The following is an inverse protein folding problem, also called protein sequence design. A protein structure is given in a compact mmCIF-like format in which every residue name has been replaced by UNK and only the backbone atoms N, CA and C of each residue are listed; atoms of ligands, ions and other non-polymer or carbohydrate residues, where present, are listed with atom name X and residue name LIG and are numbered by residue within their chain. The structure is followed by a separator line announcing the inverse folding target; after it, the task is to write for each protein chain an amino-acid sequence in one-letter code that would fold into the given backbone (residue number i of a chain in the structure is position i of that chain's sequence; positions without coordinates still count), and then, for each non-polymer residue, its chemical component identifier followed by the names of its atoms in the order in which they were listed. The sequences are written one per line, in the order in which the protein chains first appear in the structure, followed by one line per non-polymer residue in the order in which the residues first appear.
data_IF_253997152099
#
_entry.id   IF_253997152099
#
_cell.length_a   1.000
_cell.length_b   1.000
_cell.length_c   1.000
_cell.angle_alpha   90.00
_cell.angle_beta   90.00
_cell.angle_gamma   90.00
#
_symmetry.space_group_name_H-M   'P 1'
#
loop_
_entity.id
_entity.type
_entity.pdbx_description
1 polymer ?
#
# COMPACT_ATOMS: atom_id res chain seq x y z
N UNK A 1 10.16 -6.16 -1.02
CA UNK A 1 9.97 -6.37 0.45
C UNK A 1 9.54 -8.13 0.88
N UNK A 2 10.24 -8.79 1.42
CA UNK A 2 10.19 -10.52 1.56
C UNK A 2 9.63 -10.39 2.78
N UNK A 3 8.34 -11.00 3.12
CA UNK A 3 7.62 -11.54 4.80
C UNK A 3 9.07 -12.77 4.91
N UNK A 4 9.00 -12.29 6.35
CA UNK A 4 10.18 -13.48 7.14
C UNK A 4 8.81 -14.36 8.08
N UNK A 5 8.50 -13.44 8.98
CA UNK A 5 7.46 -14.06 10.04
C UNK A 5 6.22 -12.96 10.24
N UNK A 6 5.21 -14.08 10.30
CA UNK A 6 3.88 -13.36 10.47
C UNK A 6 3.34 -13.69 11.69
N UNK A 7 3.03 -12.93 12.80
CA UNK A 7 2.18 -13.24 14.37
C UNK A 7 0.77 -12.93 14.22
N UNK A 8 -0.17 -13.36 14.31
CA UNK A 8 -1.30 -12.65 14.54
C UNK A 8 -1.88 -13.36 15.96
N UNK A 9 -2.70 -12.41 16.52
CA UNK A 9 -3.11 -12.90 18.01
C UNK A 9 -4.52 -12.43 17.81
N UNK A 10 -5.38 -13.20 18.67
CA UNK A 10 -6.85 -12.86 18.27
C UNK A 10 -7.41 -11.85 17.37
N UNK A 11 -7.33 -12.31 16.53
CA UNK A 11 -7.56 -11.79 14.97
C UNK A 11 -8.21 -12.43 14.15
N UNK A 12 -9.11 -11.56 13.30
CA UNK A 12 -10.35 -12.00 12.69
C UNK A 12 -11.03 -13.18 12.97
N UNK A 13 -10.62 -14.70 12.53
CA UNK A 13 -11.32 -15.90 12.69
C UNK A 13 -10.24 -16.25 13.51
N UNK A 14 -9.21 -16.54 13.98
CA UNK A 14 -8.12 -16.49 14.77
C UNK A 14 -7.91 -16.21 16.33
N UNK A 15 -8.34 -17.29 16.82
CA UNK A 15 -8.74 -17.00 18.22
C UNK A 15 -7.45 -16.75 19.40
N UNK A 16 -6.58 -17.45 18.99
CA UNK A 16 -5.31 -17.36 19.92
C UNK A 16 -3.85 -17.02 18.95
N UNK A 17 -3.17 -17.24 19.00
CA UNK A 17 -1.58 -16.52 18.97
C UNK A 17 -1.25 -17.65 17.60
N UNK A 18 -1.25 -17.00 16.28
CA UNK A 18 -1.04 -18.29 14.98
C UNK A 18 0.10 -17.65 15.02
N UNK A 19 1.08 -18.69 14.44
CA UNK A 19 2.65 -17.66 13.95
C UNK A 19 2.79 -18.36 12.04
N UNK A 20 3.03 -17.67 11.57
CA UNK A 20 3.43 -17.62 9.90
C UNK A 20 5.14 -17.84 9.99
N UNK A 21 5.70 -18.99 9.87
CA UNK A 21 6.91 -18.59 9.04
C UNK A 21 7.49 -19.29 8.02
N UNK A 22 7.59 -17.61 7.14
CA UNK A 22 7.67 -17.67 6.13
C UNK A 22 9.09 -18.11 5.40
N UNK A 23 9.89 -18.71 6.20
CA UNK A 23 11.16 -18.90 6.11
C UNK A 23 11.13 -20.60 6.04
N UNK A 24 10.29 -20.94 6.61
CA UNK A 24 10.22 -22.75 6.24
C UNK A 24 9.48 -23.28 5.15
N UNK A 25 9.05 -21.99 4.20
CA UNK A 25 8.23 -22.44 3.36
C UNK A 25 8.76 -22.50 2.01
N UNK A 26 10.50 -22.68 2.47
CA UNK A 26 11.11 -22.88 1.39
C UNK A 26 11.77 -21.30 0.65
N UNK A 27 13.13 -21.87 -0.24
CA UNK A 27 13.70 -20.45 -1.00
C UNK A 27 13.16 -19.73 -2.55
N UNK A 28 12.15 -20.52 -3.24
CA UNK A 28 11.35 -20.40 -4.11
C UNK A 28 10.55 -19.23 -4.18
N UNK A 29 10.12 -18.67 -3.34
CA UNK A 29 9.07 -17.42 -3.06
C UNK A 29 7.90 -17.46 -3.55
N UNK A 30 7.14 -19.15 -3.94
CA UNK A 30 6.32 -19.15 -4.27
C UNK A 30 5.46 -19.95 -3.29
N UNK A 31 4.19 -19.90 -2.65
CA UNK A 31 3.33 -20.43 -1.75
C UNK A 31 2.12 -20.71 -2.33
N UNK A 32 1.26 -21.71 -1.70
CA UNK A 32 0.14 -22.09 -1.79
C UNK A 32 -0.94 -22.44 -0.48
N UNK A 33 -1.92 -21.31 -0.28
CA UNK A 33 -2.58 -21.82 1.03
C UNK A 33 -3.70 -21.70 0.80
N UNK A 34 -3.98 -23.11 0.83
CA UNK A 34 -5.22 -24.03 1.05
C UNK A 34 -5.93 -24.22 2.05
N UNK A 35 -7.35 -24.14 1.95
CA UNK A 35 -8.00 -24.79 3.12
C UNK A 35 -9.81 -24.51 2.88
N UNK A 36 -10.79 -24.80 3.63
CA UNK A 36 -12.22 -24.57 3.05
C UNK A 36 -12.60 -22.92 3.24
N UNK A 37 -13.37 -22.32 2.16
CA UNK A 37 -14.35 -21.25 2.53
C UNK A 37 -14.47 -20.76 3.85
N UNK A 38 -13.81 -19.51 4.27
CA UNK A 38 -14.37 -19.37 5.70
C UNK A 38 -12.93 -19.61 6.21
N UNK A 39 -12.23 -20.68 6.57
CA UNK A 39 -11.12 -20.96 6.93
C UNK A 39 -9.72 -19.75 7.30
N UNK A 40 -10.34 -18.39 7.04
CA UNK A 40 -9.01 -17.07 7.31
C UNK A 40 -8.28 -17.04 6.07
N UNK A 41 -8.26 -17.90 5.01
CA UNK A 41 -6.81 -17.37 4.11
C UNK A 41 -6.76 -15.95 3.52
N UNK A 42 -7.41 -15.09 3.36
CA UNK A 42 -7.67 -13.73 3.17
C UNK A 42 -7.61 -13.08 4.52
N UNK A 43 -7.89 -13.46 5.52
CA UNK A 43 -7.07 -12.55 6.67
C UNK A 43 -6.01 -12.43 6.59
N UNK A 44 -4.62 -13.07 6.25
CA UNK A 44 -3.51 -13.63 6.41
C UNK A 44 -2.74 -12.05 5.52
N UNK A 45 -3.30 -12.13 4.36
CA UNK A 45 -3.34 -11.09 3.87
C UNK A 45 -3.80 -9.44 4.34
N UNK A 46 -5.18 -9.88 4.82
CA UNK A 46 -5.61 -8.72 5.73
C UNK A 46 -4.56 -8.50 6.87
N UNK A 47 -4.14 -9.18 7.58
CA UNK A 47 -3.05 -9.12 8.61
C UNK A 47 -1.78 -8.46 8.13
N UNK A 48 -1.05 -8.80 6.96
CA UNK A 48 -0.04 -8.24 6.66
C UNK A 48 -0.39 -6.50 6.02
N UNK A 49 -1.32 -6.22 5.61
CA UNK A 49 -1.81 -4.75 5.02
C UNK A 49 -1.64 -3.78 6.51
N UNK A 50 -2.66 -4.71 7.27
CA UNK A 50 -2.69 -4.04 8.34
C UNK A 50 -1.88 -3.38 9.53
N UNK A 51 -0.69 -4.60 9.75
CA UNK A 51 0.36 -4.44 10.39
C UNK A 51 1.28 -3.17 10.03
N UNK A 52 1.02 -3.21 7.98
CA UNK A 52 2.03 -1.84 7.33
C UNK A 52 1.20 -0.46 7.49
N UNK A 53 0.09 -0.35 6.94
CA UNK A 53 -0.71 0.38 7.13
C UNK A 53 -1.79 0.98 8.20
N UNK A 54 -2.41 -0.16 8.79
CA UNK A 54 -3.48 0.10 10.04
C UNK A 54 -4.69 0.01 8.82
N UNK A 55 -4.87 -0.40 7.98
CA UNK A 55 -6.07 -0.96 7.03
C UNK A 55 -5.87 -2.18 6.43
N UNK A 56 -6.77 -2.98 6.67
CA UNK A 56 -6.98 -3.97 6.07
C UNK A 56 -7.23 -4.65 4.52
N UNK A 57 -6.62 -4.93 3.52
CA UNK A 57 -6.66 -5.13 1.55
C UNK A 57 -7.75 -5.05 1.37
N UNK A 58 -9.21 -4.93 1.82
CA UNK A 58 -10.30 -5.09 1.48
C UNK A 58 -11.21 -3.29 1.61
N UNK A 59 -10.36 -2.46 2.33
CA UNK A 59 -11.34 -1.76 2.94
C UNK A 59 -12.55 -1.98 3.73
N UNK A 60 -13.32 -2.94 3.77
CA UNK A 60 -14.28 -3.40 4.12
C UNK A 60 -14.18 -3.74 5.59
N UNK A 61 -13.31 -3.56 6.29
CA UNK A 61 -13.54 -3.77 7.97
C UNK A 61 -12.93 -2.31 8.55
N UNK A 62 -13.48 -2.13 9.55
CA UNK A 62 -13.07 -1.38 10.27
C UNK A 62 -11.93 -1.50 11.11
N UNK A 63 -11.14 -1.31 11.64
CA UNK A 63 -10.32 -1.69 12.72
C UNK A 63 -10.94 -2.37 14.53
N UNK A 64 -12.34 -1.65 14.43
CA UNK A 64 -12.67 -2.50 15.77
C UNK A 64 -13.19 -3.76 15.03
N UNK A 65 -13.28 -4.21 14.03
CA UNK A 65 -13.91 -5.49 13.18
C UNK A 65 -12.82 -6.77 13.49
N UNK A 66 -11.95 -6.19 13.43
CA UNK A 66 -10.14 -6.88 13.64
C UNK A 66 -9.57 -7.75 14.85
N UNK A 67 -10.68 -7.32 16.17
CA UNK A 67 -10.69 -8.40 17.00
C UNK A 67 -11.16 -9.80 16.78
N UNK A 68 -10.49 -11.38 16.98
CA UNK A 68 -11.08 -12.06 17.15
C UNK A 68 -12.72 -12.35 18.11
N UNK A 69 -13.90 -12.59 17.33
CA UNK A 69 -15.41 -12.83 18.16
C UNK A 69 -15.12 -14.16 19.27
N UNK A 70 -14.26 -15.24 18.39
CA UNK A 70 -14.10 -15.85 19.02
C UNK A 70 -12.84 -16.54 20.46
N UNK A 71 -11.90 -15.45 20.53
CA UNK A 71 -10.65 -14.78 21.31
C UNK A 71 -11.13 -14.76 22.84
N UNK A 72 -10.39 -15.26 24.14
CA UNK A 72 -11.10 -15.01 25.32
C UNK A 72 -10.36 -13.60 25.39
N UNK A 73 -11.26 -13.29 26.70
CA UNK A 73 -11.51 -11.50 26.79
C UNK A 73 -9.71 -11.23 27.15
N UNK A 74 -8.93 -12.07 27.76
CA UNK A 74 -7.48 -11.50 28.09
C UNK A 74 -6.93 -11.76 27.11
N UNK A 75 -7.05 -12.40 25.88
CA UNK A 75 -6.48 -12.90 24.84
C UNK A 75 -5.95 -11.24 24.03
N UNK A 76 -4.49 -10.88 23.74
CA UNK A 76 -4.27 -9.58 23.43
C UNK A 76 -3.90 -9.50 22.06
N UNK A 77 -4.92 -8.69 21.04
CA UNK A 77 -5.13 -8.34 19.91
C UNK A 77 -4.36 -7.77 19.55
N UNK A 78 -3.38 -8.24 18.79
CA UNK A 78 -2.23 -7.73 17.71
C UNK A 78 -1.76 -8.62 16.78
N UNK A 79 -1.36 -7.58 15.37
CA UNK A 79 -0.53 -8.33 14.24
C UNK A 79 1.06 -7.97 14.88
N UNK A 80 2.14 -8.63 14.38
CA UNK A 80 3.07 -8.46 14.12
C UNK A 80 4.04 -9.51 12.56
N UNK A 81 5.12 -8.61 12.11
CA UNK A 81 5.28 -8.63 11.01
C UNK A 81 7.04 -8.76 11.13
N UNK A 82 7.78 -9.50 11.10
CA UNK A 82 9.12 -9.56 10.57
C UNK A 82 9.31 -9.40 8.86
N UNK A 83 9.93 -8.53 8.45
CA UNK A 83 10.38 -8.78 6.94
C UNK A 83 12.15 -8.12 6.51
N UNK A 84 12.07 -8.79 5.18
CA UNK A 84 13.84 -8.57 4.59
C UNK A 84 12.97 -7.43 3.65
N UNK A 85 13.99 -6.10 4.02
CA UNK A 85 14.15 -5.01 2.81
C UNK A 85 15.24 -4.60 2.19
N UNK A 86 15.78 -4.61 1.29
CA UNK A 86 16.94 -4.75 0.61
C UNK A 86 18.47 -5.37 1.59
N UNK A 87 18.53 -6.35 2.07
CA UNK A 87 18.92 -7.09 2.49
C UNK A 87 18.96 -6.74 4.50
N UNK A 88 18.15 -6.01 4.96
CA UNK A 88 17.88 -5.68 6.28
C UNK A 88 16.84 -6.44 6.59
N UNK A 89 16.67 -6.63 7.74
CA UNK A 89 15.72 -7.13 8.66
C UNK A 89 14.57 -5.82 9.43
N UNK A 90 13.84 -6.14 9.73
CA UNK A 90 12.46 -5.12 9.99
C UNK A 90 11.40 -5.90 10.75
N UNK A 91 11.29 -5.14 11.63
CA UNK A 91 9.87 -5.49 12.72
C UNK A 91 8.58 -4.31 12.83
N UNK A 92 7.67 -4.81 12.34
CA UNK A 92 6.52 -4.00 13.11
C UNK A 92 5.66 -4.74 13.59
N UNK A 93 4.74 -3.72 14.76
CA UNK A 93 3.80 -4.40 15.18
C UNK A 93 2.67 -3.35 15.45
N UNK A 94 1.42 -3.76 15.43
CA UNK A 94 0.36 -3.44 15.71
C UNK A 94 -0.68 -3.58 16.45
N UNK A 95 -1.12 -2.70 17.11
CA UNK A 95 -2.58 -3.32 17.69
C UNK A 95 -3.52 -2.44 17.52
N UNK A 96 -4.77 -3.11 16.96
CA UNK A 96 -6.63 -2.15 17.04
C UNK A 96 -7.12 -1.72 18.34
N UNK A 97 -7.13 -0.30 18.71
CA UNK A 97 -8.31 -0.72 19.65
C UNK A 97 -9.02 -1.67 20.19
N UNK A 98 -9.20 -2.60 21.41
CA UNK A 98 -9.87 -3.32 21.59
C UNK A 98 -10.45 -3.35 23.27
N UNK A 99 -11.53 -3.87 23.79
CA UNK A 99 -11.39 -3.98 24.94
C UNK A 99 -10.92 -5.17 25.86
N UNK A 100 -10.12 -5.30 27.14
CA UNK A 100 -9.51 -6.04 27.80
C UNK A 100 -10.23 -5.86 29.12
N UNK A 101 -10.05 -7.33 29.93
CA UNK A 101 -9.94 -7.01 31.43
C UNK A 101 -9.25 -6.28 32.15
N UNK A 102 -9.72 -5.27 33.14
CA UNK A 102 -8.85 -4.25 33.96
C UNK A 102 -7.99 -4.84 34.42
N UNK A 103 -6.45 -4.40 34.56
CA UNK A 103 -5.37 -5.39 35.45
C UNK A 103 -5.29 -4.76 36.97
N UNK A 104 -6.67 -3.96 37.28
CA UNK A 104 -6.83 -3.97 38.58
C UNK A 104 -8.69 -3.97 39.26
N UNK A 105 -8.95 -4.32 39.40
CA UNK A 105 -10.34 -4.54 39.63
C UNK A 105 -11.28 -5.76 38.46
N UNK A 106 -12.24 -5.46 38.77
CA UNK A 106 -13.58 -6.44 38.22
C UNK A 106 -13.79 -5.98 37.07
N UNK A 107 -13.46 -4.63 36.45
CA UNK A 107 -14.30 -4.11 35.30
C UNK A 107 -13.32 -4.23 33.95
N UNK A 108 -14.03 -3.67 32.56
CA UNK A 108 -13.61 -4.27 31.27
C UNK A 108 -12.70 -2.57 31.44
N UNK A 109 -11.26 -2.25 30.29
CA UNK A 109 -11.06 -1.06 30.10
C UNK A 109 -10.67 -1.49 28.34
N UNK A 110 -10.61 -0.03 28.24
CA UNK A 110 -9.97 -0.34 26.10
C UNK A 110 -8.45 -0.62 26.25
N UNK A 111 -8.27 -0.91 25.52
CA UNK A 111 -6.60 -0.98 25.06
C UNK A 111 -6.51 0.09 23.70
N UNK A 112 -5.87 1.09 23.87
CA UNK A 112 -5.19 2.13 22.64
C UNK A 112 -5.07 1.46 21.51
N UNK A 113 -5.16 1.83 20.06
CA UNK A 113 -4.45 1.53 19.33
C UNK A 113 -2.68 2.03 19.56
N UNK A 114 -2.43 0.94 18.64
CA UNK A 114 -1.14 1.26 18.89
C UNK A 114 0.09 0.75 17.43
N UNK A 115 0.87 1.14 17.61
CA UNK A 115 2.25 0.91 16.47
C UNK A 115 3.39 1.13 16.96
N UNK A 116 4.21 0.08 16.45
CA UNK A 116 5.80 -0.08 16.53
C UNK A 116 6.76 -0.85 15.25
N UNK A 117 7.39 0.67 15.20
CA UNK A 117 8.19 0.13 13.99
C UNK A 117 9.94 0.03 14.71
N UNK A 118 10.62 -1.65 14.56
CA UNK A 118 11.77 -1.77 14.82
C UNK A 118 12.36 -1.71 13.96
N UNK A 119 13.73 -1.29 14.12
CA UNK A 119 14.59 -0.90 12.77
C UNK A 119 16.17 -2.62 12.78
N UNK A 120 16.98 -2.88 11.68
CA UNK A 120 17.97 -3.42 12.19
C UNK A 120 19.19 -3.14 12.64
N UNK A 121 19.25 -1.54 12.86
CA UNK A 121 20.52 -0.98 13.63
C UNK A 121 20.55 -0.84 14.77
N UNK A 122 19.32 -1.28 15.75
CA UNK A 122 18.91 -1.36 17.46
C UNK A 122 18.60 0.37 17.69
N UNK A 123 17.99 0.70 16.95
CA UNK A 123 17.94 2.35 17.47
C UNK A 123 16.62 2.17 17.86
N UNK A 124 15.98 2.82 18.82
CA UNK A 124 14.92 2.96 19.24
C UNK A 124 14.06 2.99 18.42
N UNK A 125 12.81 2.06 18.58
CA UNK A 125 11.83 2.07 18.36
C UNK A 125 10.73 3.34 17.94
N UNK A 126 10.40 3.27 17.08
CA UNK A 126 9.04 4.56 16.23
C UNK A 126 8.08 3.62 16.65
N UNK A 127 7.27 4.18 17.66
CA UNK A 127 6.06 4.24 18.48
C UNK A 127 4.85 5.20 17.96
N UNK A 128 5.08 6.29 17.63
CA UNK A 128 4.20 7.17 17.17
C UNK A 128 3.38 6.61 16.02
N UNK A 129 2.25 6.08 16.00
CA UNK A 129 1.23 5.54 14.74
C UNK A 129 1.46 6.39 13.60
N UNK A 130 1.61 7.89 13.65
CA UNK A 130 1.54 8.94 12.42
C UNK A 130 3.03 8.43 11.77
N UNK A 131 3.77 8.20 12.77
CA UNK A 131 5.27 8.14 12.37
C UNK A 131 5.61 7.07 11.98
N UNK A 132 4.95 5.98 12.53
CA UNK A 132 5.60 4.61 11.96
C UNK A 132 4.78 4.22 10.66
N UNK A 133 3.77 5.10 10.31
CA UNK A 133 2.71 5.07 9.05
C UNK A 133 3.69 6.17 7.90
N UNK A 134 4.07 7.04 8.42
CA UNK A 134 5.37 8.00 7.63
C UNK A 134 6.56 6.89 7.39
N UNK A 135 6.98 6.39 7.91
CA UNK A 135 8.10 5.94 8.14
C UNK A 135 8.15 4.45 7.32
N UNK A 136 7.00 3.91 7.06
CA UNK A 136 6.33 2.29 6.00
C UNK A 136 6.66 2.72 5.02
N UNK A 137 5.52 4.19 4.71
CA UNK A 137 5.89 4.33 3.30
C UNK A 137 6.77 4.78 2.88
N UNK A 138 7.65 5.40 3.35
CA UNK A 138 9.05 6.35 3.06
C UNK A 138 10.00 4.96 2.46
N UNK A 139 10.03 3.90 3.72
CA UNK A 139 10.79 2.58 3.66
C UNK A 139 10.61 2.34 2.29
N UNK A 140 9.10 1.60 1.80
CA UNK A 140 8.88 0.57 1.10
C UNK A 140 8.64 1.36 0.04
N UNK A 141 8.19 2.93 -0.24
CA UNK A 141 8.29 3.27 -1.44
C UNK A 141 6.93 3.44 -1.75
N UNK A 142 5.56 2.90 -1.50
CA UNK A 142 4.18 1.98 -1.42
C UNK A 142 3.29 3.07 -0.44
N UNK A 143 2.40 3.45 -1.04
CA UNK A 143 1.18 3.97 0.52
C UNK A 143 0.62 2.35 0.19
N UNK A 144 -0.62 2.62 0.97
CA UNK A 144 -1.49 1.18 1.26
C UNK A 144 -2.10 1.42 0.16
N UNK A 145 -2.48 2.16 -0.83
CA UNK A 145 -3.48 2.22 -2.12
C UNK A 145 -2.64 1.32 -3.23
N UNK A 146 -1.69 1.45 -3.32
CA UNK A 146 -0.51 1.37 -4.46
C UNK A 146 -0.49 -0.47 -3.57
N UNK A 147 0.06 -0.32 -2.60
CA UNK A 147 0.61 -1.64 -1.98
C UNK A 147 -0.73 -2.77 -2.16
N UNK A 148 -1.78 -2.57 -1.95
CA UNK A 148 -3.00 -3.02 -1.95
C UNK A 148 -2.98 -3.48 -3.47
N UNK A 149 -2.95 -2.47 -4.25
CA UNK A 149 -3.24 -2.99 -5.69
C UNK A 149 -1.56 -3.28 -6.72
N UNK A 150 -0.77 -3.74 -6.01
CA UNK A 150 0.29 -4.17 -6.67
C UNK A 150 0.56 -5.25 -5.56
N UNK A 151 0.50 -5.66 -4.68
CA UNK A 151 1.00 -6.74 -3.82
C UNK A 151 0.07 -7.89 -3.23
N UNK A 152 -1.39 -7.53 -3.63
CA UNK A 152 -2.00 -8.39 -3.60
C UNK A 152 -3.50 -7.74 -4.48
N UNK A 153 -3.90 -8.95 -5.43
CA UNK A 153 -4.56 -9.20 -6.00
C UNK A 153 -5.76 -10.08 -5.54
N UNK A 154 -6.53 -9.22 -5.02
CA UNK A 154 -7.84 -9.65 -4.22
C UNK A 154 -8.55 -10.61 -5.48
N UNK A 155 -9.19 -11.34 -4.59
CA UNK A 155 -9.99 -12.32 -5.64
C UNK A 155 -11.33 -11.64 -6.32
N UNK A 156 -11.38 -11.75 -7.83
CA UNK A 156 -12.25 -11.52 -8.85
C UNK A 156 -11.39 -9.84 -9.15
N UNK A 157 -10.67 -9.41 -8.76
CA UNK A 157 -9.70 -7.65 -9.11
C UNK A 157 -8.89 -8.34 -10.24
N UNK A 158 -8.32 -9.49 -10.44
CA UNK A 158 -7.12 -10.10 -11.39
C UNK A 158 -8.26 -10.13 -12.67
N UNK A 159 -9.21 -10.38 -12.49
CA UNK A 159 -10.29 -10.42 -13.83
C UNK A 159 -10.96 -9.10 -14.46
N UNK A 160 -11.11 -8.30 -13.33
CA UNK A 160 -11.01 -6.83 -14.03
C UNK A 160 -9.60 -6.30 -14.21
N UNK A 161 -9.18 -6.54 -13.95
CA UNK A 161 -7.27 -6.21 -14.80
C UNK A 161 -7.79 -6.41 -16.16
N UNK A 162 -7.73 -7.65 -16.39
CA UNK A 162 -7.79 -8.51 -17.65
C UNK A 162 -9.18 -7.66 -18.67
N UNK A 163 -9.67 -7.55 -17.95
CA UNK A 163 -10.80 -7.22 -18.57
C UNK A 163 -11.34 -5.61 -18.78
N UNK A 164 -10.53 -4.94 -17.85
CA UNK A 164 -9.88 -3.41 -18.11
C UNK A 164 -9.38 -3.13 -19.71
N UNK A 165 -10.06 -1.72 -19.96
CA UNK A 165 -9.70 -1.42 -21.34
C UNK A 165 -7.83 -0.90 -21.34
N UNK A 166 -7.30 -0.72 -22.16
CA UNK A 166 -5.59 -0.42 -22.46
C UNK A 166 -5.90 1.17 -21.60
N UNK A 167 -6.53 1.89 -21.88
CA UNK A 167 -6.64 2.99 -21.24
C UNK A 167 -6.46 3.41 -19.78
N UNK A 168 -7.21 2.52 -18.84
CA UNK A 168 -7.24 1.87 -17.52
C UNK A 168 -6.09 1.14 -17.40
N UNK A 169 -5.70 0.43 -17.97
CA UNK A 169 -4.44 -0.43 -17.60
C UNK A 169 -3.20 0.25 -17.34
N UNK A 170 -3.17 0.98 -18.92
CA UNK A 170 -1.90 2.17 -18.59
C UNK A 170 -1.92 3.08 -17.60
N UNK A 171 -2.99 3.54 -16.95
CA UNK A 171 -3.26 4.21 -15.68
C UNK A 171 -2.95 3.44 -14.77
N UNK A 172 -3.18 2.42 -14.52
CA UNK A 172 -2.69 1.21 -13.21
C UNK A 172 -1.32 1.44 -13.12
N UNK A 173 -0.70 0.70 -14.67
CA UNK A 173 0.75 0.80 -14.43
C UNK A 173 1.39 2.26 -14.18
N UNK A 174 1.04 3.23 -14.57
CA UNK A 174 1.46 4.73 -13.83
C UNK A 174 1.23 4.94 -12.61
N UNK A 175 0.33 4.90 -11.99
CA UNK A 175 0.49 4.33 -10.62
C UNK A 175 1.51 3.45 -9.60
N UNK A 176 1.25 2.42 -10.34
CA UNK A 176 2.46 1.45 -10.08
C UNK A 176 4.18 2.27 -10.34
N UNK A 177 4.31 2.20 -11.55
CA UNK A 177 5.83 2.33 -11.85
C UNK A 177 5.95 3.84 -11.12
N UNK A 178 4.92 4.74 -10.57
CA UNK A 178 5.41 5.88 -10.32
C UNK A 178 5.61 7.24 -11.77
N UNK A 179 5.03 6.45 -12.87
CA UNK A 179 5.70 7.03 -13.77
C UNK A 179 4.61 7.80 -14.90
N UNK A 180 4.17 9.27 -13.38
CA UNK A 180 3.56 10.25 -13.99
C UNK A 180 4.36 11.59 -14.08
N UNK A 181 5.37 11.81 -13.79
CA UNK A 181 6.30 12.75 -13.69
C UNK A 181 6.73 12.75 -15.31
N UNK A 182 7.07 11.59 -15.92
CA UNK A 182 7.34 11.74 -17.39
C UNK A 182 6.13 11.69 -18.38
N UNK A 183 5.18 11.90 -17.86
CA UNK A 183 3.58 12.27 -18.96
C UNK A 183 3.67 13.68 -18.67
N UNK A 184 3.59 13.96 -17.46
CA UNK A 184 3.82 15.62 -17.45
C UNK A 184 4.71 15.90 -17.80
N UNK A 185 5.98 15.89 -17.99
CA UNK A 185 6.95 16.27 -18.82
C UNK A 185 6.54 15.87 -20.19
N UNK A 186 6.01 14.93 -20.87
CA UNK A 186 5.40 15.10 -22.38
C UNK A 186 4.31 15.50 -22.63
N UNK A 187 3.68 15.94 -21.46
CA UNK A 187 2.48 16.50 -21.85
C UNK A 187 3.13 17.97 -22.06
N UNK A 188 4.04 18.69 -21.12
CA UNK A 188 4.34 19.67 -21.64
C UNK A 188 5.14 20.49 -22.68
N UNK A 189 6.04 19.25 -22.92
CA UNK A 189 6.71 18.85 -24.02
C UNK A 189 5.62 19.40 -25.35
N UNK A 190 4.74 18.52 -25.31
CA UNK A 190 3.58 18.36 -26.24
C UNK A 190 2.98 20.25 -26.83
N UNK A 191 2.39 20.89 -25.38
CA UNK A 191 2.13 22.03 -24.85
C UNK A 191 3.18 22.90 -25.65
N UNK A 192 4.25 23.05 -25.32
CA UNK A 192 4.98 23.67 -25.65
C UNK A 192 5.65 24.08 -27.37
N UNK A 193 5.69 22.80 -27.82
CA UNK A 193 5.93 22.62 -29.06
C UNK A 193 4.31 23.24 -29.90
N UNK A 194 3.63 22.84 -29.65
CA UNK A 194 1.93 23.40 -30.38
C UNK A 194 2.60 24.98 -30.02
N UNK A 195 2.91 25.36 -29.09
CA UNK A 195 2.61 26.63 -28.91
C UNK A 195 4.02 27.27 -29.76
N UNK A 196 5.62 26.95 -30.04
CA UNK A 196 6.20 27.48 -30.83
C UNK A 196 6.18 26.98 -32.21
N UNK A 197 5.07 26.11 -32.57
CA UNK A 197 4.41 25.94 -33.88
C UNK A 197 3.74 27.17 -34.40
N UNK A 198 2.50 27.57 -33.61
CA UNK A 198 1.67 28.31 -33.44
C UNK A 198 2.37 29.92 -33.58
N UNK A 199 3.06 30.12 -32.87
CA UNK A 199 4.28 31.49 -32.83
C UNK A 199 4.72 31.29 -34.59
N UNK A 200 5.51 30.04 -34.43
CA UNK A 200 6.03 29.98 -35.89
C UNK A 200 5.48 30.18 -37.11
N UNK A 201 4.03 29.96 -37.38
CA UNK A 201 3.15 30.07 -38.51
C UNK A 201 3.07 31.59 -38.47
N UNK A 202 2.54 32.06 -36.90
CA UNK A 202 2.24 33.59 -37.15
C UNK A 202 3.71 34.20 -37.71
N UNK A 203 4.30 33.97 -37.35
CA UNK A 203 5.64 34.87 -37.83
C UNK A 203 5.32 34.59 -39.25
N UNK A 204 5.51 33.57 -39.50
CA UNK A 204 5.91 33.12 -41.33
C UNK A 204 4.23 34.29 -42.34
N UNK A 205 3.38 34.15 -41.68
CA UNK A 205 2.14 34.52 -41.98
C UNK A 205 2.18 36.35 -42.17
N UNK A 206 2.87 36.50 -41.21
CA UNK A 206 3.77 38.54 -40.56
C UNK A 206 4.39 38.54 -42.22
N UNK A 207 5.20 37.80 -42.08
CA UNK A 207 6.67 38.01 -43.01
C UNK A 207 5.81 37.78 -44.26
N UNK A 208 4.82 36.92 -44.99
CA UNK A 208 4.70 36.74 -46.42
C UNK A 208 3.65 38.24 -46.07
N UNK A 209 2.95 38.27 -45.85
CA UNK A 209 2.29 39.85 -45.76
C UNK A 209 2.80 40.97 -45.77
N UNK A 210 3.69 41.18 -44.80
CA UNK A 210 5.02 42.31 -45.31
C UNK A 210 5.30 41.97 -47.18
N UNK A 211 5.95 41.04 -47.01
CA UNK A 211 6.52 40.27 -48.78
C UNK A 211 5.20 41.22 -50.23
N UNK A 212 4.49 41.01 -49.42
CA UNK A 212 3.51 41.09 -50.45
C UNK A 212 2.51 42.07 -50.64
N UNK A 213 2.85 43.24 -49.26
CA UNK A 213 2.77 44.34 -49.58
C UNK A 213 3.65 45.27 -50.03
N UNK A 214 5.12 45.12 -49.92
CA UNK A 214 6.18 45.45 -51.14
C UNK A 214 5.70 45.39 -52.42
N UNK A 215 5.19 44.53 -52.89
CA UNK A 215 5.13 43.82 -53.99
C UNK A 215 4.10 44.31 -54.79
N UNK A 216 3.08 44.88 -53.94
CA UNK A 216 1.91 45.90 -54.44
C UNK A 216 2.59 47.02 -54.56
N UNK A 217 3.40 47.90 -54.34
CA UNK A 217 3.82 49.52 -54.51
C UNK A 217 4.66 49.76 -55.67
N UNK A 218 5.22 49.06 -57.12
CA UNK A 218 5.63 49.10 -58.04
C UNK A 218 3.96 48.89 -59.01
#
# INVERSE_FOLDING_TARGET
MRPLKLVMSAFGPYAGQTVIDFSKLGEQGLYLITGDTGAGKTVIFDAVSYVLYGQTSGGVRDANMLRSQYADADTPTFVELEFSFHGKCYKVRRNPEYRRPAKRGTGMTKEKAGAELYYPDGRVPVTRMSDVDKSIVELLGLNHKQFTQITMIAQGQFRKFLDTNTDERSKIFRDLFHTYFFQQLQDKLKQDAAAKRNEFIEQQRRSEQALNGICCAY
#
